data_IF_119702374844
#
_entry.id   IF_119702374844
#
_cell.length_a   1.000
_cell.length_b   1.000
_cell.length_c   1.000
_cell.angle_alpha   90.00
_cell.angle_beta   90.00
_cell.angle_gamma   90.00
#
_symmetry.space_group_name_H-M   'P 1'
#
loop_
_entity.id
_entity.type
_entity.pdbx_description
1 polymer ?
#
# COMPACT_ATOMS: atom_id res chain seq x y z
N UNK A 1 43.12 -4.86 -5.88
CA UNK A 1 42.89 -4.55 -7.29
C UNK A 1 44.43 -5.02 -7.76
N UNK A 2 44.61 -5.96 -8.42
CA UNK A 2 45.97 -6.44 -8.86
C UNK A 2 46.03 -5.59 -10.87
N UNK A 3 46.94 -4.76 -10.16
CA UNK A 3 47.82 -3.76 -11.28
C UNK A 3 48.21 -4.98 -12.22
N UNK A 4 48.32 -5.22 -13.31
CA UNK A 4 49.03 -5.51 -13.99
C UNK A 4 50.44 -5.28 -13.89
N UNK A 5 51.98 -5.40 -13.85
CA UNK A 5 52.98 -5.51 -14.14
C UNK A 5 53.48 -3.93 -14.89
N UNK A 6 52.51 -4.19 -15.99
CA UNK A 6 52.69 -3.01 -17.07
C UNK A 6 52.33 -1.75 -16.49
N UNK A 7 51.24 -1.78 -15.82
CA UNK A 7 50.66 -0.59 -15.22
C UNK A 7 51.10 0.09 -14.09
N UNK A 8 51.80 -1.24 -13.42
CA UNK A 8 52.22 -0.59 -12.13
C UNK A 8 53.94 0.16 -12.28
N UNK A 9 54.60 -0.52 -13.08
CA UNK A 9 55.70 0.21 -13.75
C UNK A 9 55.32 2.20 -14.45
N UNK A 10 54.15 1.42 -15.09
CA UNK A 10 54.12 2.63 -15.70
C UNK A 10 53.62 4.13 -14.83
N UNK A 11 52.70 3.78 -13.64
CA UNK A 11 52.51 4.65 -12.38
C UNK A 11 53.20 4.86 -11.75
N UNK A 12 54.17 3.43 -11.18
CA UNK A 12 55.96 4.30 -10.85
C UNK A 12 56.41 5.57 -11.84
N UNK A 13 56.54 4.93 -12.87
CA UNK A 13 57.18 6.27 -13.44
C UNK A 13 56.52 7.54 -13.61
N UNK A 14 55.29 7.43 -13.79
CA UNK A 14 54.34 8.92 -13.18
C UNK A 14 54.56 9.65 -12.22
N UNK A 15 54.64 8.55 -11.17
CA UNK A 15 55.25 9.39 -9.59
C UNK A 15 56.25 9.58 -9.19
N UNK A 16 57.24 9.10 -9.95
CA UNK A 16 59.08 9.36 -9.72
C UNK A 16 59.12 11.15 -10.66
N UNK A 17 58.15 10.98 -11.31
CA UNK A 17 58.65 12.19 -12.31
C UNK A 17 57.79 13.95 -11.82
N UNK A 18 56.45 13.13 -11.08
CA UNK A 18 55.86 14.09 -10.21
C UNK A 18 56.48 14.71 -9.20
N UNK A 19 57.41 13.68 -8.13
CA UNK A 19 58.41 14.14 -6.72
C UNK A 19 59.34 14.50 -7.52
N UNK A 20 59.96 14.26 -8.60
CA UNK A 20 60.99 15.45 -9.22
C UNK A 20 60.80 16.70 -9.45
N UNK A 21 59.53 16.52 -10.64
CA UNK A 21 59.20 18.40 -10.73
C UNK A 21 59.00 18.69 -9.21
N UNK A 22 58.30 18.37 -8.57
CA UNK A 22 58.05 19.56 -6.79
C UNK A 22 59.07 19.62 -6.19
N UNK A 23 60.04 18.93 -7.10
CA UNK A 23 61.38 19.17 -5.62
C UNK A 23 61.86 18.34 -4.79
N UNK A 24 61.01 16.83 -4.83
CA UNK A 24 61.42 15.81 -3.55
C UNK A 24 62.51 14.95 -4.25
N UNK A 25 63.91 15.98 -3.59
CA UNK A 25 65.04 14.68 -4.12
C UNK A 25 65.18 13.95 -3.54
N UNK A 26 65.17 13.60 -2.24
CA UNK A 26 65.73 12.47 -1.24
C UNK A 26 64.57 11.33 -1.38
N UNK A 27 63.28 11.76 -1.79
CA UNK A 27 62.31 10.69 -2.08
C UNK A 27 62.31 10.03 -3.41
N UNK A 28 62.42 10.79 -4.25
CA UNK A 28 62.72 10.64 -5.21
C UNK A 28 63.90 9.11 -5.77
N UNK A 29 64.78 9.67 -5.23
CA UNK A 29 66.04 8.64 -4.71
C UNK A 29 65.61 7.29 -4.03
N UNK A 30 65.16 7.68 -2.88
CA UNK A 30 64.72 6.56 -2.09
C UNK A 30 63.61 5.43 -3.23
N UNK A 31 62.57 6.24 -3.68
CA UNK A 31 61.19 5.36 -4.14
C UNK A 31 62.18 4.70 -5.79
N UNK A 32 63.01 5.68 -6.61
CA UNK A 32 63.89 4.85 -7.52
C UNK A 32 64.98 3.44 -7.44
N UNK A 33 64.94 3.89 -6.41
CA UNK A 33 65.82 2.23 -5.48
C UNK A 33 64.58 1.18 -5.02
N UNK A 34 63.34 1.41 -4.37
CA UNK A 34 62.95 0.54 -4.31
C UNK A 34 61.49 0.08 -5.64
N UNK A 35 61.61 0.77 -6.46
CA UNK A 35 60.75 0.22 -7.71
C UNK A 35 61.65 0.12 -8.88
N UNK A 36 62.90 -0.08 -8.55
CA UNK A 36 63.96 -0.88 -9.46
C UNK A 36 63.74 -0.17 -11.08
N UNK A 37 63.76 1.14 -11.25
CA UNK A 37 63.76 2.07 -12.56
C UNK A 37 64.97 2.55 -13.20
N UNK A 38 65.61 1.44 -13.40
CA UNK A 38 67.45 1.82 -13.88
C UNK A 38 67.41 2.24 -15.33
N UNK A 39 66.21 2.50 -16.29
CA UNK A 39 66.49 3.46 -17.21
C UNK A 39 65.02 4.33 -17.72
N UNK A 40 65.13 5.99 -16.88
CA UNK A 40 64.13 6.69 -16.63
C UNK A 40 64.44 7.61 -17.77
N UNK A 41 63.80 7.45 -18.72
CA UNK A 41 63.12 8.57 -20.23
C UNK A 41 62.23 9.51 -19.58
N UNK A 42 62.52 10.49 -18.80
CA UNK A 42 61.79 11.94 -18.48
C UNK A 42 60.44 12.36 -19.50
N UNK A 43 61.20 12.16 -20.57
CA UNK A 43 60.22 12.85 -21.84
C UNK A 43 58.50 12.52 -22.01
N UNK A 44 58.41 10.99 -21.77
CA UNK A 44 56.85 9.97 -21.69
C UNK A 44 56.44 10.77 -20.61
N UNK A 45 56.46 10.67 -19.59
CA UNK A 45 55.86 10.50 -18.02
C UNK A 45 55.32 11.31 -17.72
N UNK A 46 55.92 12.90 -18.17
CA UNK A 46 56.01 14.34 -17.55
C UNK A 46 54.62 14.98 -17.62
N UNK A 47 54.28 15.06 -16.00
CA UNK A 47 52.98 15.61 -16.17
C UNK A 47 51.39 14.53 -16.17
N UNK A 48 51.81 13.22 -16.49
CA UNK A 48 50.95 12.08 -16.74
C UNK A 48 50.25 11.73 -15.66
N UNK A 49 50.57 11.96 -14.17
CA UNK A 49 49.96 11.65 -13.34
C UNK A 49 49.02 12.78 -12.44
N UNK A 50 49.26 14.02 -12.84
CA UNK A 50 48.40 15.47 -12.58
C UNK A 50 47.32 15.32 -13.81
N UNK A 51 47.76 14.57 -15.10
CA UNK A 51 46.43 14.20 -16.21
C UNK A 51 45.12 13.17 -15.93
N UNK A 52 46.38 12.10 -15.45
CA UNK A 52 45.73 11.04 -14.72
C UNK A 52 44.43 11.07 -13.79
N UNK A 53 44.69 12.01 -12.64
CA UNK A 53 44.10 12.75 -11.67
C UNK A 53 43.38 13.28 -11.89
N UNK A 54 43.38 14.14 -12.62
CA UNK A 54 42.33 14.94 -13.21
C UNK A 54 41.70 14.63 -13.64
N UNK A 55 41.75 13.32 -14.44
CA UNK A 55 41.03 12.38 -15.29
C UNK A 55 40.18 11.42 -13.94
N UNK A 56 40.91 11.36 -13.20
CA UNK A 56 39.96 10.29 -12.21
C UNK A 56 39.03 10.91 -11.09
N UNK A 57 39.65 12.27 -11.09
CA UNK A 57 38.58 13.26 -10.14
C UNK A 57 37.77 13.68 -10.66
N UNK A 58 37.50 13.95 -12.33
CA UNK A 58 36.44 13.99 -13.32
C UNK A 58 35.71 12.67 -13.23
N UNK A 59 35.69 11.46 -13.33
CA UNK A 59 35.17 10.62 -13.32
C UNK A 59 34.44 10.10 -11.74
N UNK A 60 35.18 10.05 -10.56
CA UNK A 60 34.36 10.57 -9.60
C UNK A 60 33.39 11.11 -9.62
N UNK A 61 33.52 12.68 -9.60
CA UNK A 61 32.58 13.60 -10.22
C UNK A 61 31.31 12.77 -11.18
N UNK A 62 31.37 12.17 -11.99
CA UNK A 62 30.56 11.42 -12.57
C UNK A 62 29.81 10.47 -12.34
N UNK A 63 30.73 9.87 -11.19
CA UNK A 63 30.00 8.24 -10.66
C UNK A 63 28.98 9.25 -9.51
N UNK A 64 30.02 9.65 -8.92
CA UNK A 64 28.83 10.30 -7.90
C UNK A 64 27.42 11.70 -8.50
N UNK A 65 27.45 11.94 -9.66
CA UNK A 65 26.63 12.29 -10.49
C UNK A 65 25.41 11.39 -10.69
N UNK A 66 26.09 10.25 -11.45
CA UNK A 66 24.95 8.97 -11.78
C UNK A 66 24.75 8.23 -10.75
N UNK A 67 24.99 8.01 -9.51
CA UNK A 67 25.00 7.57 -8.64
C UNK A 67 23.42 7.84 -7.96
N UNK A 68 24.02 9.52 -7.94
CA UNK A 68 22.42 10.61 -7.21
C UNK A 68 21.44 10.37 -8.05
N UNK A 69 21.85 10.52 -9.79
CA UNK A 69 20.92 10.06 -11.20
C UNK A 69 20.03 9.09 -11.01
N UNK A 70 20.82 7.90 -10.70
CA UNK A 70 20.19 6.23 -10.41
C UNK A 70 19.11 6.44 -9.13
N UNK A 71 19.68 6.85 -8.16
CA UNK A 71 18.72 6.95 -7.07
C UNK A 71 17.33 7.89 -7.02
N UNK A 72 17.49 9.11 -8.23
CA UNK A 72 16.40 10.14 -8.42
C UNK A 72 15.95 9.21 -9.65
N UNK A 73 16.52 8.29 -10.23
CA UNK A 73 15.93 7.86 -11.39
C UNK A 73 15.16 6.29 -10.42
N UNK A 74 15.37 5.95 -9.73
CA UNK A 74 14.73 4.46 -8.69
C UNK A 74 14.20 4.77 -7.87
N UNK A 75 13.81 6.54 -7.09
CA UNK A 75 12.89 7.31 -6.83
C UNK A 75 11.84 7.42 -7.65
N UNK A 76 12.13 7.91 -8.80
CA UNK A 76 11.04 8.09 -9.55
C UNK A 76 10.04 7.23 -10.57
N UNK A 77 11.12 5.81 -10.57
CA UNK A 77 10.27 4.12 -10.89
C UNK A 77 9.67 4.13 -9.52
N UNK A 78 9.84 4.32 -8.54
CA UNK A 78 8.80 4.04 -6.85
C UNK A 78 7.91 4.85 -6.95
N UNK A 79 8.24 5.88 -7.20
CA UNK A 79 7.25 7.00 -6.88
C UNK A 79 5.84 7.01 -8.11
N UNK A 80 6.21 7.29 -9.58
CA UNK A 80 5.59 7.52 -10.53
C UNK A 80 6.33 9.15 -11.35
N UNK A 81 5.81 9.27 -12.43
CA UNK A 81 6.27 10.54 -13.04
C UNK A 81 5.48 11.62 -11.36
N UNK A 82 6.67 12.80 -11.62
CA UNK A 82 6.81 13.76 -10.65
C UNK A 82 5.69 14.65 -11.01
N UNK A 83 4.68 14.35 -10.42
CA UNK A 83 3.72 15.51 -9.73
C UNK A 83 3.96 16.74 -9.56
N UNK A 84 3.22 17.67 -10.19
CA UNK A 84 3.60 19.15 -9.63
C UNK A 84 3.74 19.87 -7.87
N UNK A 85 2.95 18.75 -7.55
CA UNK A 85 3.30 18.77 -6.03
C UNK A 85 4.10 18.21 -5.33
N UNK A 86 4.38 16.73 -5.50
CA UNK A 86 5.26 16.12 -5.40
C UNK A 86 6.69 16.78 -4.76
N UNK A 87 7.34 17.53 -5.28
CA UNK A 87 8.34 18.76 -4.87
C UNK A 87 8.05 19.17 -3.88
N UNK A 88 6.72 19.74 -3.08
CA UNK A 88 6.29 20.53 -1.97
C UNK A 88 6.74 19.51 -0.93
N UNK A 89 5.31 17.98 -1.20
CA UNK A 89 5.32 17.01 0.08
C UNK A 89 6.68 16.53 0.22
N UNK A 90 8.07 16.73 -0.04
CA UNK A 90 9.12 15.47 0.15
C UNK A 90 9.83 16.32 1.54
N UNK A 91 9.16 17.51 2.40
CA UNK A 91 9.66 17.91 3.70
C UNK A 91 8.89 17.33 4.87
N UNK A 92 7.69 16.74 4.14
CA UNK A 92 6.65 16.44 5.86
C UNK A 92 6.73 14.35 4.90
N UNK A 93 7.50 13.25 6.37
CA UNK A 93 7.58 12.29 6.41
C UNK A 93 5.82 11.80 6.16
N UNK A 94 5.84 10.67 5.32
CA UNK A 94 4.50 9.97 5.60
C UNK A 94 4.11 9.17 6.48
N UNK A 95 5.36 9.35 7.96
CA UNK A 95 4.38 9.18 9.11
C UNK A 95 3.42 9.75 9.94
N UNK A 96 3.39 11.02 9.33
CA UNK A 96 2.37 11.87 10.58
C UNK A 96 1.33 12.59 9.12
N UNK A 97 1.00 11.89 8.45
CA UNK A 97 -0.05 12.10 6.85
C UNK A 97 -1.35 12.07 7.95
N UNK A 98 -2.17 13.34 9.16
CA UNK A 98 -3.86 12.89 9.85
C UNK A 98 -4.33 14.28 8.63
N UNK A 99 -5.45 13.47 7.91
CA UNK A 99 -6.48 14.32 7.35
C UNK A 99 -6.74 15.63 8.45
N UNK A 100 -6.94 16.63 7.43
CA UNK A 100 -7.18 17.74 8.50
C UNK A 100 -8.83 18.63 7.82
N UNK A 101 -9.68 19.13 8.37
CA UNK A 101 -10.58 19.08 7.55
C UNK A 101 -10.05 21.10 7.36
N UNK A 102 -10.78 21.57 6.47
CA UNK A 102 -11.57 21.55 5.88
C UNK A 102 -11.51 20.44 4.58
N UNK A 103 -12.69 19.27 3.76
CA UNK A 103 -12.12 18.83 2.57
C UNK A 103 -11.57 19.78 1.22
N UNK A 104 -10.87 19.26 0.61
CA UNK A 104 -10.05 20.00 -0.32
C UNK A 104 -10.87 19.81 -1.64
N UNK A 105 -12.19 19.09 -2.03
CA UNK A 105 -12.67 18.78 -3.12
C UNK A 105 -14.06 18.12 -2.44
N UNK A 106 -15.31 18.58 -3.08
CA UNK A 106 -16.41 17.65 -2.81
C UNK A 106 -16.85 17.48 -4.34
N UNK A 107 -16.68 16.00 -4.72
CA UNK A 107 -17.34 16.16 -5.92
C UNK A 107 -18.78 14.96 -5.64
N UNK A 108 -19.20 15.96 -7.00
CA UNK A 108 -21.12 15.50 -7.14
C UNK A 108 -21.15 14.97 -8.33
N UNK A 109 -22.01 13.98 -8.55
CA UNK A 109 -22.19 13.38 -9.79
C UNK A 109 -23.34 11.98 -10.20
N UNK A 110 -22.73 11.35 -9.25
CA UNK A 110 -23.84 10.14 -8.63
C UNK A 110 -25.07 10.45 -8.41
N UNK A 111 -26.28 10.05 -8.92
CA UNK A 111 -27.50 9.81 -8.48
C UNK A 111 -28.30 9.03 -7.32
N UNK A 112 -27.56 8.56 -6.78
CA UNK A 112 -27.76 7.70 -6.03
C UNK A 112 -26.39 7.17 -5.02
N UNK A 113 -26.66 6.81 -3.69
CA UNK A 113 -25.67 6.04 -2.78
C UNK A 113 -24.22 5.48 -3.18
N UNK A 114 -23.28 6.32 -3.16
CA UNK A 114 -22.17 6.03 -2.99
C UNK A 114 -21.57 4.82 -2.56
N UNK A 115 -20.99 3.34 -2.94
CA UNK A 115 -21.26 2.03 -2.53
C UNK A 115 -19.62 1.94 -1.78
N UNK A 116 -18.41 2.28 -2.58
CA UNK A 116 -17.48 2.11 -2.62
C UNK A 116 -16.49 3.59 -3.58
N UNK A 117 -15.25 3.59 -3.02
CA UNK A 117 -14.14 4.40 -3.74
C UNK A 117 -12.69 4.06 -3.48
N UNK A 118 -12.28 3.87 -4.61
CA UNK A 118 -11.03 3.74 -4.21
C UNK A 118 -9.79 4.35 -5.12
N UNK A 119 -8.59 4.65 -4.55
CA UNK A 119 -7.48 5.32 -5.51
C UNK A 119 -6.97 4.21 -6.50
N UNK A 120 -6.18 4.77 -7.70
CA UNK A 120 -5.70 4.46 -8.60
C UNK A 120 -4.27 4.15 -8.00
N UNK A 121 -3.32 2.79 -8.09
CA UNK A 121 -2.27 2.72 -7.57
C UNK A 121 -0.87 3.28 -8.32
N UNK A 122 -1.46 3.96 -9.58
CA UNK A 122 -0.21 4.63 -10.69
C UNK A 122 -0.55 6.05 -11.02
N UNK A 123 -1.98 6.12 -11.28
CA UNK A 123 -2.33 7.57 -11.87
C UNK A 123 -3.00 8.20 -10.86
N UNK A 124 -3.05 9.42 -10.95
CA UNK A 124 -3.45 10.28 -9.77
C UNK A 124 -5.57 10.70 -10.28
N UNK A 125 -5.83 9.54 -9.82
CA UNK A 125 -7.34 8.93 -10.43
C UNK A 125 -7.84 8.25 -9.37
N UNK A 126 -9.42 8.77 -8.88
CA UNK A 126 -9.99 7.95 -7.80
C UNK A 126 -10.90 7.07 -8.89
N UNK A 127 -11.37 6.10 -8.48
CA UNK A 127 -12.64 5.51 -8.60
C UNK A 127 -13.73 5.38 -7.78
N UNK A 128 -14.99 5.36 -8.38
CA UNK A 128 -16.06 5.39 -7.36
C UNK A 128 -17.28 4.73 -8.22
N UNK A 129 -18.18 3.88 -7.06
CA UNK A 129 -19.42 2.91 -7.40
C UNK A 129 -20.35 3.40 -6.72
N UNK A 130 -21.80 3.70 -7.30
CA UNK A 130 -22.71 3.68 -6.79
C UNK A 130 -23.82 2.45 -7.33
N UNK A 131 -25.38 2.87 -6.29
CA UNK A 131 -26.52 1.94 -6.48
C UNK A 131 -26.74 2.46 -8.12
N UNK A 132 -26.46 3.54 -8.86
CA UNK A 132 -26.94 4.09 -9.81
C UNK A 132 -26.43 3.02 -10.92
N UNK A 133 -25.77 2.07 -10.80
CA UNK A 133 -25.39 0.84 -11.62
C UNK A 133 -24.12 1.72 -12.63
N UNK A 134 -23.33 2.61 -12.03
CA UNK A 134 -22.26 3.32 -12.87
C UNK A 134 -21.29 3.20 -12.03
N UNK A 135 -19.97 3.60 -12.64
CA UNK A 135 -18.79 3.33 -12.24
C UNK A 135 -18.60 5.01 -12.38
N UNK A 136 -17.65 5.68 -11.64
CA UNK A 136 -17.47 7.05 -11.97
C UNK A 136 -15.87 7.29 -11.90
N UNK A 137 -15.01 7.92 -12.63
CA UNK A 137 -13.63 7.96 -12.73
C UNK A 137 -13.62 9.70 -12.49
N UNK A 138 -12.81 10.41 -11.49
CA UNK A 138 -12.56 11.48 -11.25
C UNK A 138 -10.66 12.03 -10.95
N UNK A 139 -10.84 12.76 -11.53
CA UNK A 139 -9.02 13.42 -11.10
C UNK A 139 -9.10 13.83 -10.11
N UNK A 140 -8.33 13.42 -8.96
CA UNK A 140 -8.30 14.07 -7.35
C UNK A 140 -7.34 15.26 -7.29
N UNK A 141 -6.59 15.55 -8.26
CA UNK A 141 -5.58 16.75 -8.17
C UNK A 141 -6.83 17.83 -8.29
N UNK A 142 -7.11 17.83 -9.80
CA UNK A 142 -7.87 18.72 -10.59
C UNK A 142 -9.82 18.93 -9.53
N UNK A 143 -10.30 17.70 -9.46
CA UNK A 143 -11.69 17.61 -8.89
C UNK A 143 -12.72 17.64 -9.99
N UNK A 144 -11.85 17.08 -11.37
CA UNK A 144 -12.88 17.02 -12.75
C UNK A 144 -13.36 15.73 -12.71
N UNK A 145 -14.25 16.10 -13.15
CA UNK A 145 -14.82 14.64 -13.86
C UNK A 145 -14.36 14.00 -14.72
N UNK A 146 -13.94 12.62 -14.98
CA UNK A 146 -13.20 12.51 -16.17
C UNK A 146 -14.38 11.76 -17.01
N UNK A 147 -14.73 10.63 -16.62
CA UNK A 147 -15.55 9.13 -17.30
C UNK A 147 -16.23 8.39 -15.83
N UNK A 148 -17.49 8.37 -17.10
CA UNK A 148 -18.32 6.95 -16.40
C UNK A 148 -18.21 5.85 -17.35
N UNK A 149 -18.49 4.24 -16.43
CA UNK A 149 -18.17 3.18 -17.26
C UNK A 149 -20.02 2.73 -16.63
N UNK A 150 -20.49 2.38 -17.91
CA UNK A 150 -21.99 2.04 -17.88
C UNK A 150 -21.70 0.20 -18.22
N UNK A 151 -22.60 -0.82 -17.84
CA UNK A 151 -22.59 -1.88 -18.21
C UNK A 151 -23.55 -2.65 -17.22
N UNK A 152 -23.31 -2.21 -16.15
CA UNK A 152 -24.20 -3.49 -15.26
C UNK A 152 -25.83 -2.64 -15.15
N UNK A 153 -26.44 -3.42 -14.46
CA UNK A 153 -27.83 -4.13 -14.88
C UNK A 153 -28.59 -3.28 -13.82
N UNK A 154 -27.60 -3.50 -12.43
CA UNK A 154 -27.97 -3.33 -10.70
C UNK A 154 -26.93 -2.31 -10.01
N UNK A 155 -26.94 -1.97 -8.99
CA UNK A 155 -26.34 -1.33 -8.18
C UNK A 155 -24.66 -1.87 -8.46
N UNK A 156 -23.71 -1.30 -8.24
CA UNK A 156 -22.21 -2.08 -8.15
C UNK A 156 -21.91 -1.59 -6.70
N UNK A 157 -21.52 -2.56 -5.93
CA UNK A 157 -21.23 -2.83 -4.54
C UNK A 157 -19.73 -2.83 -4.10
N UNK A 158 -18.85 -3.37 -5.22
CA UNK A 158 -17.66 -2.88 -4.38
C UNK A 158 -17.03 -2.60 -6.25
N UNK A 159 -15.35 -2.32 -5.71
CA UNK A 159 -14.56 -2.23 -7.19
C UNK A 159 -13.41 -2.37 -6.37
N UNK A 160 -12.64 -3.03 -7.71
CA UNK A 160 -10.97 -3.28 -7.07
C UNK A 160 -9.97 -3.10 -7.92
N UNK A 161 -9.11 -2.67 -8.27
CA UNK A 161 -7.86 -2.08 -9.24
C UNK A 161 -6.73 -3.59 -9.03
N UNK A 162 -6.27 -4.09 -10.44
CA UNK A 162 -5.13 -4.17 -10.28
C UNK A 162 -3.72 -4.35 -9.52
N UNK A 163 -2.85 -4.96 -9.37
CA UNK A 163 -1.53 -3.89 -8.93
C UNK A 163 -1.09 -2.94 -9.75
N UNK A 164 -0.95 -3.51 -11.03
CA UNK A 164 -0.85 -2.95 -12.27
C UNK A 164 -1.36 -1.58 -12.35
N UNK A 165 -2.42 -1.47 -12.15
CA UNK A 165 -3.69 -0.58 -12.57
C UNK A 165 -4.16 -0.68 -13.58
N UNK A 166 -3.90 -1.76 -14.40
CA UNK A 166 -4.38 -1.53 -15.94
C UNK A 166 -6.06 -2.31 -16.05
N UNK A 167 -5.86 -2.97 -14.81
CA UNK A 167 -7.67 -3.45 -14.88
C UNK A 167 -8.01 -3.27 -13.99
N UNK A 168 -9.78 -3.36 -13.90
CA UNK A 168 -10.74 -2.74 -13.12
C UNK A 168 -11.87 -3.66 -12.65
N UNK A 169 -12.16 -4.68 -11.41
CA UNK A 169 -12.85 -5.08 -11.14
C UNK A 169 -14.37 -4.96 -11.06
N UNK A 170 -15.65 -4.53 -11.25
CA UNK A 170 -16.58 -3.98 -10.30
C UNK A 170 -17.55 -5.56 -10.00
N UNK A 171 -18.02 -4.74 -8.80
CA UNK A 171 -19.31 -6.37 -8.60
C UNK A 171 -20.33 -5.68 -8.71
N UNK A 172 -21.80 -6.60 -8.50
CA UNK A 172 -23.01 -5.70 -8.80
C UNK A 172 -24.19 -6.47 -8.51
N UNK A 173 -25.22 -6.44 -7.69
CA UNK A 173 -26.62 -6.69 -6.91
C UNK A 173 -27.18 -7.69 -8.34
N UNK A 174 -26.33 -7.21 -10.02
CA UNK A 174 -27.08 -8.04 -11.20
C UNK A 174 -25.99 -9.30 -11.18
N UNK A 175 -25.28 -9.72 -9.83
CA UNK A 175 -25.21 -11.29 -9.46
C UNK A 175 -23.79 -11.24 -10.78
N UNK A 176 -23.17 -10.06 -11.21
CA UNK A 176 -22.28 -10.43 -12.48
C UNK A 176 -21.31 -9.58 -12.04
N UNK A 177 -19.84 -9.92 -12.12
CA UNK A 177 -18.66 -9.26 -12.14
C UNK A 177 -18.65 -8.95 -13.50
N UNK A 178 -17.96 -7.65 -13.80
CA UNK A 178 -17.29 -6.96 -14.63
C UNK A 178 -15.65 -6.63 -14.57
N UNK A 179 -15.25 -7.49 -15.67
CA UNK A 179 -13.42 -6.52 -16.01
C UNK A 179 -13.54 -5.51 -16.56
N UNK A 180 -13.07 -4.26 -16.63
CA UNK A 180 -12.84 -3.32 -17.23
C UNK A 180 -11.49 -2.68 -18.13
N UNK A 181 -11.00 -2.30 -19.00
CA UNK A 181 -9.52 -1.79 -19.26
C UNK A 181 -9.63 -0.52 -18.68
N UNK A 182 -8.67 -0.28 -18.23
CA UNK A 182 -8.16 1.06 -18.19
C UNK A 182 -7.48 2.00 -18.29
N UNK A 183 -6.83 1.60 -18.92
CA UNK A 183 -5.74 2.12 -20.17
C UNK A 183 -6.14 3.02 -21.14
N UNK A 184 -6.74 2.22 -21.88
CA UNK A 184 -6.98 2.43 -23.39
C UNK A 184 -8.54 2.73 -24.06
N UNK A 185 -9.12 1.40 -23.49
CA UNK A 185 -10.43 1.70 -23.96
C UNK A 185 -11.66 2.21 -23.40
N UNK A 186 -11.78 1.91 -22.22
CA UNK A 186 -12.45 1.85 -20.53
C UNK A 186 -13.28 1.00 -21.08
N UNK A 187 -13.34 0.08 -21.70
CA UNK A 187 -14.41 -1.02 -22.28
C UNK A 187 -14.47 -2.17 -21.43
N UNK A 188 -15.62 -2.90 -21.18
CA UNK A 188 -15.74 -4.35 -20.73
C UNK A 188 -15.34 -5.40 -21.41
N UNK A 189 -14.00 -6.09 -20.89
CA UNK A 189 -13.34 -6.78 -21.29
C UNK A 189 -13.93 -8.22 -21.36
N UNK A 190 -14.87 -8.44 -19.97
CA UNK A 190 -15.52 -9.93 -20.14
C UNK A 190 -16.44 -9.40 -18.82
N UNK A 191 -17.85 -10.50 -18.84
CA UNK A 191 -18.83 -10.49 -17.66
C UNK A 191 -18.57 -11.35 -17.31
N UNK A 192 -18.18 -11.94 -15.86
CA UNK A 192 -18.17 -13.31 -15.40
C UNK A 192 -19.13 -13.36 -14.71
N UNK A 193 -20.00 -14.58 -14.86
CA UNK A 193 -21.19 -15.09 -14.21
C UNK A 193 -21.07 -16.64 -13.67
N UNK A 194 -21.88 -16.68 -12.61
CA UNK A 194 -21.63 -17.88 -11.80
C UNK A 194 -21.95 -17.79 -10.30
N UNK A 195 -22.24 -16.78 -9.89
CA UNK A 195 -23.34 -16.21 -8.30
C UNK A 195 -24.24 -16.09 -9.09
N UNK A 196 -25.19 -16.80 -7.21
CA UNK A 196 -26.77 -17.26 -7.65
C UNK A 196 -27.48 -15.92 -6.77
N UNK A 197 -26.53 -14.81 -6.51
CA UNK A 197 -27.41 -13.46 -5.54
C UNK A 197 -25.96 -13.05 -5.43
N UNK A 198 -26.78 -11.66 -5.21
CA UNK A 198 -25.95 -10.07 -4.99
C UNK A 198 -23.97 -10.30 -4.24
N UNK A 199 -23.55 -10.22 -5.20
CA UNK A 199 -22.31 -10.22 -5.00
C UNK A 199 -21.83 -8.36 -4.14
N UNK A 200 -21.42 -8.79 -3.20
CA UNK A 200 -21.27 -7.36 -2.42
C UNK A 200 -19.36 -7.34 -2.06
N UNK A 201 -18.55 -7.82 -2.34
CA UNK A 201 -16.99 -8.19 -2.57
C UNK A 201 -16.39 -8.31 -3.95
N UNK A 202 -15.19 -7.65 -3.86
CA UNK A 202 -14.81 -8.20 -5.00
C UNK A 202 -12.86 -7.92 -4.60
N UNK A 203 -12.37 -8.37 -5.06
CA UNK A 203 -10.40 -8.19 -4.53
C UNK A 203 -9.70 -9.47 -5.52
N UNK A 204 -8.31 -8.22 -6.05
CA UNK A 204 -7.22 -9.27 -6.98
C UNK A 204 -6.54 -9.90 -6.10
N UNK A 205 -5.88 -10.97 -6.49
CA UNK A 205 -4.63 -11.33 -5.51
C UNK A 205 -3.46 -10.39 -6.50
N UNK A 206 -2.47 -10.59 -5.39
CA UNK A 206 -1.59 -10.07 -5.57
C UNK A 206 -0.50 -9.90 -6.94
N UNK A 207 -0.91 -11.57 -7.40
CA UNK A 207 -0.24 -11.87 -8.86
C UNK A 207 -0.84 -11.27 -10.02
N UNK A 208 -2.16 -10.78 -9.92
CA UNK A 208 -2.93 -10.18 -10.88
C UNK A 208 -3.68 -11.37 -12.31
N UNK A 209 -3.38 -12.59 -11.37
CA UNK A 209 -3.64 -13.91 -12.19
C UNK A 209 -5.34 -14.31 -12.07
N UNK A 210 -5.76 -13.86 -10.75
CA UNK A 210 -6.69 -14.25 -9.79
C UNK A 210 -7.34 -13.33 -9.33
N UNK A 211 -8.86 -13.28 -9.11
CA UNK A 211 -9.79 -12.32 -8.62
C UNK A 211 -10.94 -13.11 -7.59
N UNK A 212 -11.36 -12.69 -6.36
CA UNK A 212 -12.05 -13.34 -5.36
C UNK A 212 -13.50 -12.51 -5.32
N UNK A 213 -14.16 -13.31 -5.49
CA UNK A 213 -15.36 -12.84 -4.71
C UNK A 213 -16.48 -13.47 -3.68
N UNK A 214 -17.09 -12.46 -3.10
CA UNK A 214 -18.05 -12.52 -1.97
C UNK A 214 -19.35 -12.38 -2.47
N UNK A 215 -20.26 -13.09 -2.21
CA UNK A 215 -21.74 -13.18 -2.38
C UNK A 215 -22.74 -13.23 -1.30
N UNK A 216 -24.04 -12.76 -1.50
CA UNK A 216 -25.04 -13.40 -0.54
C UNK A 216 -25.43 -15.05 -0.75
N UNK A 217 -25.06 -15.69 -1.75
CA UNK A 217 -25.31 -17.22 -1.77
C UNK A 217 -23.99 -17.74 -0.83
N UNK A 218 -23.34 -16.97 0.19
CA UNK A 218 -22.97 -17.67 1.39
C UNK A 218 -21.59 -18.32 0.93
N UNK A 219 -21.10 -17.97 -0.82
CA UNK A 219 -20.03 -18.56 -1.49
C UNK A 219 -19.01 -17.46 -1.52
N UNK A 220 -17.77 -18.34 -1.79
CA UNK A 220 -16.75 -17.26 -2.18
C UNK A 220 -15.89 -17.93 -3.35
N UNK A 221 -16.25 -17.19 -4.35
CA UNK A 221 -15.38 -18.06 -5.51
C UNK A 221 -13.95 -17.36 -6.12
N UNK A 222 -13.56 -17.82 -6.78
CA UNK A 222 -12.34 -17.83 -7.24
C UNK A 222 -12.03 -17.70 -8.74
N UNK A 223 -12.14 -16.09 -9.42
CA UNK A 223 -12.05 -16.86 -11.15
C UNK A 223 -10.11 -16.41 -11.54
N UNK A 224 -10.19 -16.79 -12.74
CA UNK A 224 -9.15 -16.36 -13.42
C UNK A 224 -9.33 -15.21 -14.32
N UNK A 225 -8.61 -14.32 -14.15
CA UNK A 225 -8.45 -13.40 -15.06
C UNK A 225 -8.60 -13.60 -16.57
N UNK A 226 -7.84 -14.45 -16.99
CA UNK A 226 -7.08 -14.74 -18.15
C UNK A 226 -8.52 -15.53 -19.07
N UNK A 227 -9.05 -16.46 -18.36
CA UNK A 227 -9.99 -16.93 -19.06
C UNK A 227 -11.37 -17.03 -18.70
N UNK A 228 -11.74 -16.03 -17.46
CA UNK A 228 -13.01 -15.81 -16.84
C UNK A 228 -13.75 -17.01 -16.30
N UNK A 229 -13.42 -18.23 -16.18
CA UNK A 229 -13.79 -19.30 -15.58
C UNK A 229 -13.81 -19.31 -13.87
N UNK A 230 -14.70 -19.81 -13.15
CA UNK A 230 -14.49 -20.02 -11.89
C UNK A 230 -13.71 -21.25 -11.76
N UNK A 231 -12.96 -20.97 -10.53
CA UNK A 231 -11.41 -21.81 -10.47
C UNK A 231 -11.82 -22.71 -9.17
N UNK A 232 -12.27 -21.99 -8.08
CA UNK A 232 -12.38 -22.56 -7.30
C UNK A 232 -14.11 -21.77 -6.49
N UNK A 233 -14.41 -22.50 -5.25
CA UNK A 233 -15.83 -22.04 -4.38
C UNK A 233 -15.20 -22.84 -3.22
N UNK A 234 -15.31 -21.75 -2.32
CA UNK A 234 -15.07 -22.11 -1.12
C UNK A 234 -16.82 -21.67 -0.06
N UNK A 235 -16.65 -22.64 0.54
CA UNK A 235 -18.14 -22.79 1.26
C UNK A 235 -18.24 -22.65 3.29
N UNK A 236 -18.57 -22.25 3.39
CA UNK A 236 -18.00 -22.68 5.03
C UNK A 236 -19.12 -21.10 6.06
N UNK A 237 -19.17 -20.28 5.60
CA UNK A 237 -20.17 -19.23 5.87
C UNK A 237 -21.01 -19.62 5.89
N UNK A 238 -22.52 -19.46 7.00
CA UNK A 238 -23.58 -19.29 7.26
C UNK A 238 -24.32 -18.68 6.48
N UNK A 239 -24.10 -17.44 6.46
CA UNK A 239 -25.11 -16.56 6.06
C UNK A 239 -24.12 -15.65 4.95
N UNK A 240 -24.78 -14.23 4.41
CA UNK A 240 -24.50 -13.23 3.59
C UNK A 240 -22.47 -13.04 3.65
N UNK A 241 -21.79 -13.22 2.53
CA UNK A 241 -20.49 -12.64 2.80
C UNK A 241 -19.92 -11.42 2.67
N UNK A 242 -20.13 -10.11 3.28
CA UNK A 242 -19.90 -9.12 2.98
C UNK A 242 -18.98 -8.84 2.43
N UNK A 243 -17.17 -8.94 2.86
CA UNK A 243 -16.39 -8.27 2.41
C UNK A 243 -15.07 -9.62 1.70
N UNK A 244 -14.40 -9.70 1.61
CA UNK A 244 -13.19 -10.23 0.40
C UNK A 244 -11.77 -9.47 1.26
N UNK A 245 -10.72 -9.91 1.77
CA UNK A 245 -9.73 -9.15 2.06
C UNK A 245 -8.21 -9.92 1.77
N UNK A 246 -7.24 -9.87 0.53
CA UNK A 246 -6.27 -10.61 0.47
C UNK A 246 -5.42 -9.99 0.90
N UNK A 247 -4.07 -11.42 1.84
CA UNK A 247 -3.25 -10.36 2.46
C UNK A 247 -2.42 -10.42 1.51
N UNK A 248 -0.93 -9.69 1.69
CA UNK A 248 0.14 -8.90 0.52
C UNK A 248 0.74 -9.83 0.05
N UNK A 249 1.32 -11.33 0.37
CA UNK A 249 1.71 -12.18 -0.21
C UNK A 249 0.81 -13.02 -1.08
N UNK A 250 -0.70 -12.99 -0.95
CA UNK A 250 -1.31 -13.68 -1.93
C UNK A 250 -1.53 -15.25 -1.59
N UNK A 251 -0.88 -15.55 -0.48
CA UNK A 251 -1.22 -17.11 0.27
C UNK A 251 -2.80 -17.04 0.96
N UNK A 252 -3.22 -16.34 1.92
CA UNK A 252 -4.24 -16.29 2.61
C UNK A 252 -4.96 -15.22 2.38
N UNK A 253 -6.42 -15.11 2.42
CA UNK A 253 -7.51 -14.21 2.36
C UNK A 253 -8.17 -13.92 3.47
N UNK A 254 -9.01 -13.27 3.72
CA UNK A 254 -10.16 -12.81 5.02
C UNK A 254 -11.28 -12.68 4.10
N UNK A 255 -12.16 -13.18 5.21
CA UNK A 255 -14.24 -12.61 4.66
C UNK A 255 -14.76 -12.86 5.94
N UNK A 256 -15.49 -11.57 5.88
CA UNK A 256 -16.62 -11.59 7.03
C UNK A 256 -18.06 -12.03 6.67
N UNK A 257 -18.20 -12.20 7.28
CA UNK A 257 -20.16 -12.32 7.30
C UNK A 257 -21.02 -12.12 8.13
N UNK A 258 -22.55 -11.93 7.39
CA UNK A 258 -23.44 -11.76 8.63
C UNK A 258 -23.42 -12.72 10.04
N UNK A 259 -22.95 -13.86 9.40
CA UNK A 259 -23.07 -14.82 10.66
C UNK A 259 -21.86 -14.82 11.75
N UNK A 260 -21.68 -13.06 11.85
CA UNK A 260 -20.66 -12.58 12.88
C UNK A 260 -19.90 -12.88 12.87
N UNK A 261 -18.87 -14.24 11.85
CA UNK A 261 -17.75 -14.75 12.24
C UNK A 261 -16.64 -14.27 10.75
N UNK A 262 -15.81 -13.85 11.34
CA UNK A 262 -14.52 -13.91 9.96
C UNK A 262 -13.91 -15.12 9.59
N UNK A 263 -13.68 -15.25 8.75
CA UNK A 263 -13.24 -16.50 8.25
C UNK A 263 -11.93 -16.12 7.59
N UNK A 264 -10.76 -17.03 7.61
CA UNK A 264 -9.09 -16.85 7.30
C UNK A 264 -8.90 -18.16 6.07
N UNK A 265 -8.58 -18.22 4.55
CA UNK A 265 -8.60 -19.28 3.96
C UNK A 265 -7.06 -19.24 3.46
N UNK A 266 -6.50 -20.10 3.38
CA UNK A 266 -5.88 -19.97 2.41
C UNK A 266 -6.32 -20.63 0.69
N UNK A 267 -5.35 -19.66 -0.09
CA UNK A 267 -5.71 -19.48 -1.57
C UNK A 267 -5.58 -20.79 -1.96
N UNK A 268 -4.44 -21.37 -1.60
CA UNK A 268 -4.34 -22.35 -2.49
C UNK A 268 -4.86 -23.69 -2.02
N UNK A 269 -5.29 -23.80 -0.49
CA UNK A 269 -6.10 -25.22 -0.41
C UNK A 269 -7.78 -24.90 -0.17
N UNK A 270 -8.62 -25.45 -0.39
CA UNK A 270 -10.01 -24.82 -0.27
C UNK A 270 -10.15 -24.73 1.74
N UNK A 271 -9.29 -24.84 2.54
CA UNK A 271 -9.29 -24.88 3.81
C UNK A 271 -9.29 -23.60 4.50
N UNK A 272 -10.48 -23.51 5.34
CA UNK A 272 -10.66 -22.69 6.17
C UNK A 272 -9.60 -22.49 7.38
N UNK A 273 -8.33 -21.88 7.17
CA UNK A 273 -7.33 -21.74 8.46
C UNK A 273 -7.45 -21.53 9.95
N UNK A 274 -8.74 -20.28 9.82
CA UNK A 274 -9.23 -19.59 11.29
C UNK A 274 -10.54 -19.18 11.20
N UNK A 275 -11.27 -19.77 12.39
CA UNK A 275 -12.92 -18.40 12.05
C UNK A 275 -12.55 -18.07 13.34
N UNK A 276 -12.98 -16.81 13.50
CA UNK A 276 -13.40 -16.00 14.86
C UNK A 276 -14.78 -15.88 14.50
N UNK A 277 -15.35 -15.37 15.75
CA UNK A 277 -16.70 -15.55 16.38
C UNK A 277 -16.64 -13.92 17.55
N UNK A 278 -15.86 -13.07 17.67
CA UNK A 278 -15.90 -12.56 19.32
C UNK A 278 -16.77 -11.37 18.79
N UNK A 279 -17.22 -11.01 17.52
CA UNK A 279 -17.98 -9.96 17.51
C UNK A 279 -20.01 -10.50 18.03
N UNK A 280 -19.95 -9.48 18.44
CA UNK A 280 -21.64 -9.38 18.74
C UNK A 280 -22.87 -9.59 17.63
N UNK A 281 -22.16 -8.58 16.64
CA UNK A 281 -22.88 -8.46 15.54
C UNK A 281 -22.39 -8.79 13.95
N UNK A 282 -23.12 -8.29 13.02
CA UNK A 282 -22.47 -8.62 11.68
C UNK A 282 -21.49 -7.67 11.49
N UNK A 283 -20.46 -8.48 10.58
CA UNK A 283 -19.17 -7.83 10.37
C UNK A 283 -18.66 -7.27 8.79
N UNK A 284 -19.06 -5.77 9.05
CA UNK A 284 -19.26 -5.57 7.75
C UNK A 284 -17.74 -5.07 7.03
N UNK A 285 -16.77 -4.87 7.84
CA UNK A 285 -15.52 -5.11 6.58
C UNK A 285 -13.83 -4.89 7.69
N UNK A 286 -13.14 -5.25 7.07
CA UNK A 286 -11.97 -6.32 7.46
C UNK A 286 -10.93 -5.64 6.51
N UNK A 287 -9.79 -5.40 7.49
CA UNK A 287 -8.18 -5.11 6.91
C UNK A 287 -7.17 -5.60 7.10
N UNK A 288 -6.10 -6.15 6.62
CA UNK A 288 -4.83 -6.72 6.39
C UNK A 288 -3.82 -5.34 7.42
N UNK A 289 -3.46 -5.82 8.26
CA UNK A 289 -2.20 -4.82 8.80
C UNK A 289 -1.10 -4.89 8.47
N UNK A 290 -0.77 -3.67 7.82
CA UNK A 290 0.49 -4.26 6.67
C UNK A 290 1.69 -4.25 7.84
N UNK A 291 2.82 -4.32 7.57
CA UNK A 291 4.11 -4.72 8.11
C UNK A 291 4.66 -3.73 8.85
N UNK A 292 4.54 -2.61 8.67
CA UNK A 292 4.61 -1.15 9.23
C UNK A 292 3.59 -1.31 10.21
N UNK A 293 2.63 -1.63 10.81
CA UNK A 293 1.60 -1.54 11.47
C UNK A 293 1.88 -2.43 12.55
N UNK A 294 2.80 -3.81 12.33
CA UNK A 294 2.97 -4.80 13.58
C UNK A 294 3.19 -4.05 14.85
N UNK A 295 4.70 -3.83 14.81
CA UNK A 295 5.12 -2.81 15.93
C UNK A 295 4.22 -1.73 16.83
N UNK A 296 3.69 -0.99 16.23
CA UNK A 296 2.67 -0.58 16.82
C UNK A 296 1.25 -1.36 17.54
N UNK A 297 0.85 -2.45 16.69
CA UNK A 297 0.17 -3.43 17.48
C UNK A 297 0.65 -4.18 18.41
N UNK A 298 2.34 -4.95 18.23
CA UNK A 298 2.53 -5.12 19.60
C UNK A 298 2.68 -4.35 20.75
N UNK A 299 2.92 -3.16 20.81
CA UNK A 299 2.70 -2.34 21.98
C UNK A 299 1.74 -2.15 22.42
N UNK A 300 0.64 -2.03 21.32
CA UNK A 300 -0.87 -2.19 21.67
C UNK A 300 -0.95 -3.29 22.60
N UNK A 301 -0.55 -4.45 22.29
CA UNK A 301 -1.02 -5.57 23.01
C UNK A 301 -0.24 -5.74 24.33
N UNK A 302 0.69 -5.79 24.31
CA UNK A 302 1.62 -5.31 25.68
C UNK A 302 1.02 -4.78 26.84
N UNK A 303 0.28 -3.23 26.22
CA UNK A 303 0.14 -2.40 27.29
C UNK A 303 -1.45 -3.05 28.01
N UNK A 304 -1.95 -3.64 27.00
CA UNK A 304 -3.46 -5.07 27.60
C UNK A 304 -2.83 -5.95 28.60
N UNK A 305 -1.80 -6.32 28.42
CA UNK A 305 -1.48 -7.90 28.99
C UNK A 305 -1.30 -6.44 30.65
N UNK A 306 -0.27 -6.12 30.48
CA UNK A 306 0.49 -5.17 31.54
C UNK A 306 -0.75 -4.61 32.38
N UNK A 307 -2.08 -4.36 31.92
CA UNK A 307 -2.83 -3.90 32.68
C UNK A 307 -3.32 -4.74 33.94
N UNK A 308 -3.56 -6.10 32.80
CA UNK A 308 -4.13 -7.34 33.34
C UNK A 308 -3.40 -7.44 34.34
N UNK A 309 -2.11 -8.26 34.16
CA UNK A 309 -1.43 -8.98 34.59
C UNK A 309 -0.46 -7.80 35.66
N UNK A 310 -0.71 -6.96 35.77
CA UNK A 310 0.21 -5.68 37.02
C UNK A 310 1.91 -6.26 36.49
N UNK A 311 2.18 -5.10 36.00
CA UNK A 311 3.81 -5.06 35.73
C UNK A 311 4.72 -5.93 35.92
N UNK A 312 5.09 -7.17 35.53
CA UNK A 312 5.47 -8.00 35.26
C UNK A 312 6.49 -7.33 34.18
N UNK A 313 7.66 -7.27 34.24
CA UNK A 313 8.82 -6.61 33.18
C UNK A 313 9.04 -7.88 32.29
N UNK A 314 8.99 -8.40 31.00
CA UNK A 314 9.19 -9.17 30.27
C UNK A 314 10.28 -8.53 29.88
N UNK A 315 11.44 -9.42 29.70
CA UNK A 315 12.94 -8.77 29.09
C UNK A 315 12.63 -8.50 28.07
N UNK A 316 13.69 -6.94 27.67
CA UNK A 316 13.70 -6.18 26.62
C UNK A 316 14.23 -7.18 25.45
N UNK A 317 13.72 -7.48 24.80
CA UNK A 317 14.34 -8.62 23.14
C UNK A 317 13.66 -9.43 22.92
N UNK A 318 12.31 -9.69 23.43
CA UNK A 318 11.39 -10.53 22.63
C UNK A 318 10.73 -10.25 21.92
N UNK A 319 11.07 -10.16 20.30
CA UNK A 319 10.54 -9.44 19.24
C UNK A 319 9.20 -10.68 18.84
N UNK A 320 8.11 -10.52 19.40
CA UNK A 320 7.02 -11.17 19.08
C UNK A 320 6.67 -11.47 18.20
N UNK A 321 7.24 -12.23 17.36
CA UNK A 321 6.58 -11.93 15.80
C UNK A 321 5.20 -12.24 15.70
N UNK A 322 4.56 -11.65 15.86
CA UNK A 322 3.16 -11.39 15.40
C UNK A 322 2.90 -12.10 13.65
N UNK A 323 2.21 -13.00 13.76
CA UNK A 323 1.53 -13.62 12.40
C UNK A 323 1.03 -12.63 11.82
N UNK A 324 0.24 -12.71 10.45
CA UNK A 324 -0.51 -12.00 9.87
C UNK A 324 -1.65 -11.30 10.86
N UNK A 325 -1.76 -9.97 10.74
CA UNK A 325 -2.86 -9.65 11.67
C UNK A 325 -3.98 -9.14 10.97
N UNK A 326 -5.25 -9.48 11.37
CA UNK A 326 -6.54 -9.33 10.87
C UNK A 326 -7.12 -7.75 11.61
N UNK A 327 -8.23 -6.65 11.10
CA UNK A 327 -8.92 -5.62 11.63
C UNK A 327 -9.94 -5.95 11.17
N UNK A 328 -11.01 -5.97 12.24
CA UNK A 328 -12.31 -6.14 11.71
C UNK A 328 -13.16 -4.82 11.99
N UNK A 329 -14.24 -4.31 11.56
CA UNK A 329 -15.33 -3.72 11.88
C UNK A 329 -16.67 -3.99 11.77
N UNK A 330 -17.42 -4.09 13.05
CA UNK A 330 -18.61 -4.61 12.91
C UNK A 330 -20.15 -3.58 13.41
N UNK A 331 -21.42 -3.89 13.10
CA UNK A 331 -22.30 -3.21 13.25
C UNK A 331 -22.24 -3.33 14.85
N UNK A 332 -22.03 -3.74 16.08
CA UNK A 332 -21.90 -3.61 17.41
C UNK A 332 -21.08 -2.65 17.84
N UNK A 333 -20.40 -1.89 16.46
CA UNK A 333 -19.84 -0.28 16.59
C UNK A 333 -18.21 -0.67 16.92
N UNK A 334 -18.06 -1.95 17.65
CA UNK A 334 -16.64 -2.16 17.68
C UNK A 334 -15.48 -2.52 16.65
N UNK A 335 -14.43 -2.12 16.92
CA UNK A 335 -13.35 -2.31 15.50
C UNK A 335 -12.01 -3.35 16.64
N UNK A 336 -12.23 -4.77 16.16
CA UNK A 336 -11.18 -5.78 16.54
C UNK A 336 -10.18 -5.96 16.09
N UNK A 337 -8.85 -6.17 16.33
CA UNK A 337 -7.85 -6.70 16.10
C UNK A 337 -7.48 -7.90 16.49
N UNK A 338 -7.00 -8.77 15.37
CA UNK A 338 -7.01 -10.61 15.72
C UNK A 338 -5.40 -10.98 15.25
N UNK A 339 -5.24 -12.13 15.86
CA UNK A 339 -3.78 -12.65 15.45
C UNK A 339 -4.01 -13.91 15.06
N UNK A 340 -3.81 -14.10 13.49
CA UNK A 340 -4.87 -14.99 12.48
C UNK A 340 -3.69 -16.55 12.96
N UNK A 341 -2.35 -16.42 13.65
CA UNK A 341 -1.50 -17.36 13.49
C UNK A 341 -1.80 -17.99 14.84
N UNK A 342 -2.06 -16.80 16.12
CA UNK A 342 -2.15 -17.43 17.49
C UNK A 342 -3.82 -17.67 17.49
N UNK A 343 -5.13 -17.15 16.82
CA UNK A 343 -6.29 -17.24 16.40
C UNK A 343 -6.94 -16.58 17.61
N UNK A 344 -6.48 -15.64 18.22
CA UNK A 344 -6.92 -14.99 19.30
C UNK A 344 -7.17 -13.62 18.99
N UNK A 345 -8.20 -12.56 19.78
CA UNK A 345 -8.55 -11.61 19.55
C UNK A 345 -7.62 -10.61 20.50
N UNK A 346 -6.75 -9.56 20.00
CA UNK A 346 -5.36 -9.29 20.80
C UNK A 346 -6.44 -8.07 21.70
N UNK A 347 -6.98 -6.88 20.67
CA UNK A 347 -7.66 -5.83 21.43
C UNK A 347 -8.81 -5.44 20.57
N UNK A 348 -9.74 -4.45 21.50
CA UNK A 348 -10.73 -3.95 20.82
C UNK A 348 -10.98 -2.34 21.07
N UNK A 349 -10.82 -1.78 19.99
CA UNK A 349 -11.27 -0.47 20.17
C UNK A 349 -12.60 0.34 19.76
N UNK A 350 -12.84 1.01 20.94
CA UNK A 350 -14.12 1.93 21.34
C UNK A 350 -14.67 2.66 20.94
N UNK A 351 -15.70 3.19 19.98
CA UNK A 351 -15.74 4.71 20.23
C UNK A 351 -16.60 5.15 19.11
N UNK A 352 -16.92 4.57 17.78
CA UNK A 352 -18.14 4.42 17.23
C UNK A 352 -19.32 4.33 17.79
N UNK A 353 -20.42 5.50 17.49
CA UNK A 353 -21.76 5.65 17.79
C UNK A 353 -22.27 4.82 16.91
N UNK A 354 -22.06 4.09 15.98
CA UNK A 354 -22.91 3.14 14.56
C UNK A 354 -21.83 2.29 14.55
N UNK A 355 -22.81 1.93 13.21
CA UNK A 355 -22.22 0.81 12.24
C UNK A 355 -20.46 1.12 11.82
N UNK A 356 -19.91 0.24 11.74
CA UNK A 356 -18.77 0.58 11.06
C UNK A 356 -18.48 0.38 9.75
N UNK A 357 -18.47 0.70 8.97
CA UNK A 357 -18.20 0.64 7.00
C UNK A 357 -17.18 0.16 6.58
N UNK A 358 -15.90 1.00 6.91
CA UNK A 358 -14.88 1.05 6.00
C UNK A 358 -13.58 0.90 7.27
N UNK A 359 -12.42 0.38 6.64
CA UNK A 359 -10.97 0.38 7.60
C UNK A 359 -10.02 0.44 7.00
N UNK A 360 -9.24 1.05 6.98
CA UNK A 360 -7.78 1.50 6.68
C UNK A 360 -6.33 1.77 7.36
N UNK A 361 -5.43 0.71 6.96
CA UNK A 361 -4.60 1.46 7.90
C UNK A 361 -3.48 2.83 6.89
N UNK A 362 -3.10 3.68 7.85
CA UNK A 362 -2.33 4.61 6.87
C UNK A 362 -0.65 4.49 6.66
N UNK A 363 -0.38 4.39 5.56
CA UNK A 363 0.83 3.99 4.79
C UNK A 363 2.26 3.83 5.91
N UNK A 364 2.08 4.49 6.93
CA UNK A 364 3.53 4.78 8.06
C UNK A 364 3.01 3.68 9.48
N UNK A 365 1.14 2.89 9.25
CA UNK A 365 1.70 1.79 9.96
C UNK A 365 0.89 2.36 11.27
N UNK A 366 1.20 3.19 12.04
CA UNK A 366 0.77 4.21 13.27
C UNK A 366 -0.98 4.31 13.71
N UNK A 367 -1.66 4.67 12.13
CA UNK A 367 -2.52 5.10 12.57
C UNK A 367 -3.77 4.41 11.68
N UNK A 368 -5.13 4.08 12.56
CA UNK A 368 -5.89 2.85 11.62
C UNK A 368 -6.83 4.53 11.54
N UNK A 369 -7.64 4.72 10.03
CA UNK A 369 -8.81 5.47 9.91
C UNK A 369 -9.84 3.93 10.29
N UNK A 370 -11.07 4.49 10.40
CA UNK A 370 -12.44 4.15 10.26
C UNK A 370 -13.48 5.06 9.75
N UNK A 371 -14.57 4.80 9.40
CA UNK A 371 -16.10 5.09 8.71
C UNK A 371 -16.53 4.15 9.28
N UNK A 372 -17.86 4.79 9.27
CA UNK A 372 -19.06 5.08 10.13
C UNK A 372 -20.24 5.67 9.91
N UNK A 373 -21.29 4.99 9.92
CA UNK A 373 -22.88 5.35 9.71
C UNK A 373 -23.12 6.38 10.98
N UNK A 374 -22.43 6.57 11.99
CA UNK A 374 -22.30 7.68 12.85
C UNK A 374 -21.88 8.98 11.60
N UNK A 375 -21.39 8.88 10.54
CA UNK A 375 -21.35 10.50 9.66
C UNK A 375 -20.00 10.77 9.89
N UNK A 376 -18.96 10.01 10.76
CA UNK A 376 -17.84 10.60 11.28
C UNK A 376 -16.54 9.74 10.40
N UNK A 377 -15.60 10.14 9.89
CA UNK A 377 -14.49 9.29 9.74
C UNK A 377 -13.68 9.43 11.33
N UNK A 378 -12.98 8.31 11.45
CA UNK A 378 -11.90 8.66 12.78
C UNK A 378 -10.85 8.00 12.75
N UNK A 379 -9.78 8.80 13.46
CA UNK A 379 -8.17 8.55 13.42
C UNK A 379 -7.75 7.66 14.85
N UNK A 380 -7.27 6.48 14.82
CA UNK A 380 -7.22 5.91 15.50
C UNK A 380 -5.42 5.23 15.99
N UNK A 381 -5.23 6.05 16.93
CA UNK A 381 -3.66 5.96 17.35
C UNK A 381 -3.03 4.23 17.58
N UNK A 382 -3.04 2.92 17.02
CA UNK A 382 -3.26 1.88 17.29
C UNK A 382 -2.23 1.33 18.63
N UNK A 383 -0.79 1.87 18.79
CA UNK A 383 -0.55 1.45 19.80
C UNK A 383 -0.90 2.25 21.18
N UNK A 384 -1.64 3.57 20.95
CA UNK A 384 -2.23 3.76 22.36
C UNK A 384 -4.34 3.30 22.90
N UNK A 385 -4.76 2.77 21.46
CA UNK A 385 -5.82 2.06 21.50
C UNK A 385 -6.60 3.36 21.49
N UNK A 386 -6.42 4.72 21.46
CA UNK A 386 -7.25 5.53 21.95
C UNK A 386 -7.83 6.39 20.08
N UNK A 387 -8.86 7.12 20.02
CA UNK A 387 -9.26 7.47 19.24
C UNK A 387 -8.94 8.82 18.82
N UNK A 388 -7.87 9.45 18.34
CA UNK A 388 -7.02 10.31 18.07
C UNK A 388 -7.35 11.92 17.68
N UNK A 389 -8.59 11.57 16.82
CA UNK A 389 -9.25 12.59 15.96
C UNK A 389 -10.49 12.05 15.46
N UNK A 390 -11.35 12.69 15.27
CA UNK A 390 -12.97 12.52 15.10
C UNK A 390 -12.67 13.97 14.14
N UNK A 391 -13.44 13.00 12.94
CA UNK A 391 -13.92 14.26 11.62
C UNK A 391 -15.32 14.03 11.29
N UNK A 392 -15.81 14.51 11.13
CA UNK A 392 -17.35 15.12 10.60
C UNK A 392 -17.39 14.98 9.48
N UNK A 393 -17.23 13.29 8.14
CA UNK A 393 -17.14 13.29 6.90
C UNK A 393 -17.77 13.88 5.85
N UNK A 394 -19.27 13.32 6.20
CA UNK A 394 -20.41 13.85 5.61
C UNK A 394 -21.86 14.28 6.23
N UNK A 395 -22.29 14.99 5.59
CA UNK A 395 -24.01 14.65 6.23
C UNK A 395 -24.66 13.93 6.36
N UNK A 396 -24.84 12.39 5.82
CA UNK A 396 -24.95 11.21 5.84
C UNK A 396 -24.17 9.85 6.14
N UNK A 397 -24.85 9.33 6.49
CA UNK A 397 -23.36 7.68 6.69
C UNK A 397 -22.40 7.64 5.94
N UNK A 398 -21.61 7.08 6.22
CA UNK A 398 -19.92 7.22 5.53
C UNK A 398 -20.33 5.74 5.18
N UNK A 399 -19.79 5.66 3.75
CA UNK A 399 -20.25 4.23 3.48
C UNK A 399 -18.56 3.34 3.39
N UNK A 400 -17.49 4.43 2.35
CA UNK A 400 -16.23 4.40 2.50
C UNK A 400 -15.17 4.39 2.64
N UNK A 401 -14.02 4.28 2.32
CA UNK A 401 -12.78 5.06 2.86
C UNK A 401 -11.72 4.59 1.94
N UNK A 402 -10.46 4.79 1.52
CA UNK A 402 -8.95 4.42 0.75
C UNK A 402 -8.57 6.00 1.24
N UNK A 403 -6.98 4.95 1.44
CA UNK A 403 -6.16 6.03 1.61
C UNK A 403 -5.41 5.75 0.62
N UNK A 404 -4.63 7.00 -0.04
CA UNK A 404 -3.29 7.13 -0.91
C UNK A 404 -1.84 6.25 -0.72
N UNK A 405 -1.76 5.41 -1.57
CA UNK A 405 -0.56 4.64 -1.03
C UNK A 405 0.87 5.43 -0.29
N UNK A 406 1.10 5.99 -1.39
CA UNK A 406 2.59 7.51 -1.31
C UNK A 406 2.26 8.55 -1.60
N UNK A 407 0.61 9.43 -1.23
CA UNK A 407 0.45 10.46 -1.24
C UNK A 407 -0.46 11.00 -0.24
N UNK A 408 -0.42 12.31 0.43
CA UNK A 408 -1.05 12.65 1.38
C UNK A 408 -2.50 12.81 1.51
N UNK A 409 -3.25 11.74 0.86
CA UNK A 409 -4.86 12.03 0.51
C UNK A 409 -5.56 10.69 0.76
N UNK A 410 -7.01 11.36 1.77
CA UNK A 410 -7.54 10.49 1.49
C UNK A 410 -8.84 10.33 1.09
N UNK A 411 -9.88 9.74 0.62
CA UNK A 411 -10.75 9.90 -0.29
C UNK A 411 -12.32 9.26 1.17
N UNK A 412 -13.30 9.68 1.04
CA UNK A 412 -14.60 8.71 1.72
C UNK A 412 -15.65 9.04 1.02
N UNK A 413 -16.44 8.68 0.88
CA UNK A 413 -17.73 8.08 0.03
C UNK A 413 -18.92 7.80 0.99
N UNK A 414 -20.28 8.44 0.94
CA UNK A 414 -21.37 8.24 1.88
C UNK A 414 -22.68 8.09 0.99
N UNK A 415 -23.70 7.90 1.50
CA UNK A 415 -24.69 7.74 0.80
C UNK A 415 -25.63 8.84 0.40
N UNK A 416 -25.22 10.46 0.64
CA UNK A 416 -25.33 11.43 0.55
C UNK A 416 -25.22 12.48 -0.71
N UNK A 417 -24.26 10.91 -1.78
CA UNK A 417 -24.08 10.78 -3.41
C UNK A 417 -23.02 11.73 -3.54
N UNK A 418 -22.58 12.02 -2.09
CA UNK A 418 -20.36 12.77 -2.16
C UNK A 418 -19.32 12.04 -2.10
N UNK A 419 -18.55 12.53 -3.05
CA UNK A 419 -17.29 12.05 -2.60
C UNK A 419 -16.02 13.32 -1.88
N UNK A 420 -15.66 13.02 -0.76
CA UNK A 420 -14.78 13.85 -0.29
C UNK A 420 -13.25 13.52 0.07
N UNK A 421 -12.46 14.54 -0.78
CA UNK A 421 -11.16 14.20 -0.75
C UNK A 421 -10.15 15.22 -0.05
N UNK A 422 -9.74 14.35 1.33
CA UNK A 422 -9.04 15.31 2.43
C UNK A 422 -7.43 15.19 2.20
N UNK A 423 -7.02 16.24 2.06
CA UNK A 423 -5.65 16.93 2.48
C UNK A 423 -4.66 16.53 3.49
N UNK A 424 -4.00 15.30 3.87
CA UNK A 424 -3.60 15.28 5.27
C UNK A 424 -2.50 16.09 5.19
N UNK A 425 -2.12 16.67 6.68
CA UNK A 425 -0.99 17.76 7.12
C UNK A 425 -0.63 17.54 8.39
#
# INVERSE_FOLDING_TARGET
MNLSDRQRDELNRAVADYLQSHGYTESVETFKREANLDNFDDRKSAGLLEKKWTSVLRLQKKVLELETKLQEAEKEYIHGAPTRHSLFFEKRQPGEWIPRPPEKYSLTGHRSPITRVIFHPVYSIIASCSEDSTIKVWDFESGEFERSLKGHTDAVQDIAFDASGKLLASCSADMSIKLWEFVQTYECMKTLRGHDHNISSVAFLPSGDHLLSASRDHTIKMWEVVSGYCVKTFTGHRDWVRMVRVYHDGSLFASCSNDHSICTWNTSSKQCKMTFRDHEHVVECIEWAPDKALPSISEADESQRDQLNGRAPMSEGSNVKFGPVLVSGSRDKTIKFFDVTAGVCLFTLLGHDNWIRGLRFHPGGKYLLSVSDDKTMRIWMVAQKRCSKTIEAHKHFVTSLDFHRSLPYVVTSSVDMTIKVWECR
#
